data_IF_656527414558
#
_entry.id   IF_656527414558
#
_cell.length_a   1.000
_cell.length_b   1.000
_cell.length_c   1.000
_cell.angle_alpha   90.00
_cell.angle_beta   90.00
_cell.angle_gamma   90.00
#
_symmetry.space_group_name_H-M   'P 1'
#
loop_
_entity.id
_entity.type
_entity.pdbx_description
1 polymer ?
#
# COMPACT_ATOMS: atom_id res chain seq x y z
N UNK A 1 7.79 11.97 -3.17
CA UNK A 1 6.49 10.93 -3.19
C UNK A 1 5.55 10.89 -2.24
N UNK A 2 5.01 11.84 -1.52
CA UNK A 2 4.29 12.28 -0.28
C UNK A 2 2.45 11.67 -0.22
N UNK A 3 1.92 12.52 -1.41
CA UNK A 3 0.76 11.63 -1.35
C UNK A 3 0.30 10.48 -1.56
N UNK A 4 0.89 10.26 -2.81
CA UNK A 4 0.28 7.99 -3.05
C UNK A 4 0.72 7.47 -1.98
N UNK A 5 1.59 8.16 -1.36
CA UNK A 5 2.37 7.66 -0.04
C UNK A 5 1.73 6.74 1.10
N UNK A 6 1.38 8.10 0.79
CA UNK A 6 0.07 8.35 2.24
C UNK A 6 -0.86 7.62 1.91
N UNK A 7 -1.58 7.78 0.86
CA UNK A 7 -3.23 7.22 0.57
C UNK A 7 -2.98 5.61 0.68
N UNK A 8 -1.94 4.74 -0.23
CA UNK A 8 -2.07 4.24 -0.45
C UNK A 8 -1.31 3.44 1.15
N UNK A 9 -0.47 3.89 1.98
CA UNK A 9 -0.58 3.78 3.82
C UNK A 9 -1.75 3.43 4.14
N UNK A 10 -2.63 4.67 4.20
CA UNK A 10 -4.01 4.43 4.65
C UNK A 10 -5.09 3.43 4.19
N UNK A 11 -4.83 3.08 2.93
CA UNK A 11 -5.78 2.44 2.40
C UNK A 11 -5.12 0.68 3.17
N UNK A 12 -3.94 0.69 3.34
CA UNK A 12 -3.34 -0.83 3.39
C UNK A 12 -3.48 -0.73 5.34
N UNK A 13 -4.17 0.29 6.17
CA UNK A 13 -4.64 0.62 7.49
C UNK A 13 -5.98 -0.27 7.12
N UNK A 14 -6.39 0.85 6.63
CA UNK A 14 -8.10 0.13 6.79
C UNK A 14 -8.34 -1.51 6.18
N UNK A 15 -7.55 -2.14 5.62
CA UNK A 15 -7.59 -3.50 5.10
C UNK A 15 -8.35 -4.24 6.57
N UNK A 16 -9.25 -5.09 6.91
CA UNK A 16 -9.61 -5.76 8.02
C UNK A 16 -9.53 -7.38 7.79
N UNK A 17 -9.88 -7.47 6.32
CA UNK A 17 -9.79 -9.03 6.04
C UNK A 17 -8.47 -9.99 5.80
N UNK A 18 -7.56 -9.16 5.46
CA UNK A 18 -6.28 -9.63 4.73
C UNK A 18 -4.52 -9.24 5.85
N UNK A 19 -4.69 -9.61 6.86
CA UNK A 19 -3.93 -8.55 7.90
C UNK A 19 -2.43 -9.12 7.72
N UNK A 20 -2.54 -10.48 7.52
CA UNK A 20 -1.42 -12.18 7.50
C UNK A 20 -0.68 -10.56 6.42
N UNK A 21 0.94 -10.52 6.55
CA UNK A 21 1.90 -9.82 5.71
C UNK A 21 1.37 -8.01 5.51
N UNK A 22 0.60 -7.58 6.40
CA UNK A 22 0.44 -6.32 5.60
C UNK A 22 1.50 -5.12 5.94
N UNK A 23 2.50 -5.73 6.99
CA UNK A 23 3.69 -5.06 6.92
C UNK A 23 4.62 -5.06 6.21
N UNK A 24 4.47 -6.27 5.71
CA UNK A 24 5.34 -6.28 4.29
C UNK A 24 4.98 -5.52 3.34
N UNK A 25 3.02 -5.44 3.31
CA UNK A 25 2.38 -4.70 2.22
C UNK A 25 2.73 -3.30 2.35
N UNK A 26 2.86 -2.82 3.16
CA UNK A 26 3.26 -1.27 3.48
C UNK A 26 4.72 -0.76 2.90
N UNK A 27 5.60 -1.43 3.89
CA UNK A 27 7.04 -1.40 3.32
C UNK A 27 7.18 -1.59 1.64
N UNK A 28 6.40 -2.58 0.82
CA UNK A 28 6.37 -2.76 -0.53
C UNK A 28 6.09 -1.51 -1.23
N UNK A 29 5.29 -1.12 -0.44
CA UNK A 29 4.58 0.40 -1.51
C UNK A 29 5.25 1.46 -1.10
N UNK A 30 6.00 1.48 0.18
CA UNK A 30 7.40 2.48 -0.06
C UNK A 30 8.34 2.76 -1.15
N UNK A 31 8.52 1.49 -1.39
CA UNK A 31 9.95 0.97 -2.23
C UNK A 31 9.83 0.44 -3.81
N UNK A 32 8.43 0.35 -4.02
CA UNK A 32 8.26 -0.30 -5.16
C UNK A 32 6.78 0.47 -5.73
N UNK A 33 6.91 1.44 -6.85
CA UNK A 33 6.05 2.13 -7.51
C UNK A 33 5.15 0.89 -7.74
N UNK A 34 5.76 0.00 -8.70
CA UNK A 34 4.35 -1.35 -9.05
C UNK A 34 3.84 -1.21 -8.30
N UNK A 35 4.43 -2.17 -7.41
CA UNK A 35 3.16 -2.26 -5.90
C UNK A 35 2.27 -1.15 -5.79
N UNK A 36 3.20 -0.01 -5.36
CA UNK A 36 2.07 1.25 -4.87
C UNK A 36 0.88 1.49 -6.02
N UNK A 37 1.15 1.19 -7.28
CA UNK A 37 -0.10 1.41 -8.36
C UNK A 37 -1.15 0.32 -7.86
N UNK A 38 -0.18 -0.47 -8.05
CA UNK A 38 -1.14 -1.98 -7.78
C UNK A 38 -2.39 -1.72 -6.50
N UNK A 39 -1.75 -1.45 -5.56
CA UNK A 39 -2.45 -0.86 -4.16
C UNK A 39 -3.18 0.20 -4.41
N UNK A 40 -2.81 1.01 -5.11
CA UNK A 40 -4.07 2.01 -5.47
C UNK A 40 -5.14 1.48 -7.08
N UNK A 41 -5.09 0.59 -6.83
CA UNK A 41 -6.14 0.01 -8.48
C UNK A 41 -6.03 0.84 -9.62
N UNK A 42 -4.54 1.31 -9.84
CA UNK A 42 -4.28 2.11 -10.97
C UNK A 42 -3.64 1.37 -12.31
N UNK A 43 -3.71 -0.16 -11.97
CA UNK A 43 -2.51 -1.03 -12.64
C UNK A 43 -2.84 -2.55 -12.05
#
# INVERSE_FOLDING_TARGET
>A
MAILGHVSLNLLKSETEHKVGIKIKRQMSGWCSDYLLKVLQLF
#
